data_IF_249782923544
#
_entry.id   IF_249782923544
#
_cell.length_a   1.000
_cell.length_b   1.000
_cell.length_c   1.000
_cell.angle_alpha   90.00
_cell.angle_beta   90.00
_cell.angle_gamma   90.00
#
_symmetry.space_group_name_H-M   'P 1'
#
loop_
_entity.id
_entity.type
_entity.pdbx_description
1 polymer ?
#
# COMPACT_ATOMS: atom_id res chain seq x y z
N UNK A 1 -18.44 12.28 12.61
CA UNK A 1 -18.47 13.46 11.85
C UNK A 1 -18.14 13.47 10.47
N UNK A 2 -19.46 13.82 9.51
CA UNK A 2 -19.33 13.58 8.14
C UNK A 2 -18.70 14.96 7.48
N UNK A 3 -17.69 14.28 6.87
CA UNK A 3 -16.91 15.98 6.09
C UNK A 3 -16.78 15.55 4.84
N UNK A 4 -17.29 16.39 3.42
CA UNK A 4 -16.61 16.62 2.38
C UNK A 4 -15.34 17.93 2.57
N UNK A 5 -14.29 16.94 2.19
CA UNK A 5 -13.35 17.94 2.22
C UNK A 5 -12.08 18.15 0.79
N UNK A 6 -11.25 18.94 0.13
CA UNK A 6 -9.71 18.59 0.06
C UNK A 6 -8.66 18.22 1.15
N UNK A 7 -7.83 17.56 -0.11
CA UNK A 7 -6.65 17.37 0.87
C UNK A 7 -5.46 18.99 1.15
N UNK A 8 -6.29 20.22 0.39
CA UNK A 8 -5.78 21.50 0.50
C UNK A 8 -6.33 21.83 1.50
N UNK A 9 -8.14 21.42 1.93
CA UNK A 9 -8.50 22.41 3.09
C UNK A 9 -7.63 21.65 4.00
N UNK A 10 -7.75 20.28 4.45
CA UNK A 10 -6.32 20.29 5.49
C UNK A 10 -5.65 20.53 5.36
N UNK A 11 -4.86 20.88 4.73
CA UNK A 11 -3.38 21.55 4.48
C UNK A 11 -3.42 22.71 4.84
N UNK A 12 -4.96 23.68 4.60
CA UNK A 12 -5.01 25.00 5.50
C UNK A 12 -5.07 25.20 6.66
N UNK A 13 -5.76 23.72 7.14
CA UNK A 13 -5.91 23.66 8.85
C UNK A 13 -4.16 23.69 9.33
N UNK A 14 -3.89 22.52 8.49
CA UNK A 14 -2.53 21.91 9.23
C UNK A 14 -1.36 22.37 8.14
N UNK A 15 -0.81 23.42 7.78
CA UNK A 15 0.40 24.31 6.55
C UNK A 15 1.68 23.45 6.49
N UNK A 16 2.11 22.93 7.74
CA UNK A 16 3.57 21.85 7.81
C UNK A 16 3.15 20.53 6.73
N UNK A 17 1.72 19.96 6.78
CA UNK A 17 1.73 19.08 5.68
C UNK A 17 2.14 19.09 3.84
N UNK A 18 2.32 20.55 4.13
CA UNK A 18 2.35 20.90 2.25
C UNK A 18 3.86 20.59 2.14
N UNK A 19 4.46 20.00 3.22
CA UNK A 19 6.28 19.95 3.21
C UNK A 19 6.04 18.53 3.03
N UNK A 20 5.76 17.70 3.22
CA UNK A 20 5.13 16.17 2.22
C UNK A 20 4.80 15.80 1.58
N UNK A 21 5.69 15.29 0.19
CA UNK A 21 5.16 14.83 -0.83
C UNK A 21 3.76 14.32 -1.20
N UNK A 22 3.22 13.83 -0.59
CA UNK A 22 1.95 12.88 -0.40
C UNK A 22 0.98 14.33 -0.87
N UNK A 23 0.50 15.00 0.73
CA UNK A 23 -0.36 16.25 0.39
C UNK A 23 -0.09 17.16 -0.41
N UNK A 24 1.00 17.73 -0.84
CA UNK A 24 1.50 18.25 -1.92
C UNK A 24 1.15 18.32 -3.09
N UNK A 25 1.29 16.71 -3.61
CA UNK A 25 0.83 16.39 -5.18
C UNK A 25 -0.50 16.09 -4.92
N UNK A 26 -0.96 15.99 -3.99
CA UNK A 26 -2.45 15.28 -4.35
C UNK A 26 -3.57 16.23 -3.49
N UNK A 27 -3.34 17.75 -3.09
CA UNK A 27 -3.66 18.92 -3.08
C UNK A 27 -5.40 19.48 -3.29
N UNK A 28 -5.75 18.40 -4.31
CA UNK A 28 -7.12 18.81 -4.98
C UNK A 28 -8.03 17.46 -4.94
N UNK A 29 -7.38 16.32 -4.65
CA UNK A 29 -8.26 15.08 -4.27
C UNK A 29 -9.20 15.38 -3.34
N UNK A 30 -10.37 14.86 -3.97
CA UNK A 30 -12.00 15.50 -2.99
C UNK A 30 -11.90 14.06 -2.10
N UNK A 31 -12.43 14.08 -0.58
CA UNK A 31 -12.23 13.07 0.54
C UNK A 31 -13.16 13.56 0.92
N UNK A 32 -14.41 12.18 0.95
CA UNK A 32 -15.81 12.00 2.14
C UNK A 32 -14.72 11.38 3.20
N UNK A 33 -14.76 11.85 4.42
CA UNK A 33 -13.93 11.30 5.44
C UNK A 33 -15.36 11.26 6.80
N UNK A 34 -15.19 9.50 7.46
CA UNK A 34 -16.18 10.02 8.34
C UNK A 34 -15.64 9.56 9.57
N UNK A 35 -15.38 9.24 11.03
CA UNK A 35 -14.76 8.80 11.91
C UNK A 35 -13.88 10.23 12.48
N UNK A 36 -13.12 9.66 13.62
CA UNK A 36 -12.88 10.32 14.28
C UNK A 36 -10.95 10.81 14.60
N UNK A 37 -10.56 11.82 13.85
CA UNK A 37 -9.19 12.50 14.00
C UNK A 37 -9.08 12.83 15.10
N UNK A 38 -7.79 12.85 15.97
CA UNK A 38 -7.53 13.61 17.62
C UNK A 38 -5.65 13.76 17.23
N UNK A 39 -5.14 14.60 18.34
CA UNK A 39 -3.73 14.58 18.15
C UNK A 39 -3.54 15.95 17.63
N UNK A 40 -1.99 16.18 17.42
CA UNK A 40 -1.53 17.06 16.90
C UNK A 40 -0.65 16.15 15.84
N UNK A 41 -0.22 17.61 14.63
CA UNK A 41 0.16 16.97 13.69
C UNK A 41 1.61 16.19 13.73
N UNK A 42 2.24 16.01 14.72
CA UNK A 42 3.73 14.96 14.90
C UNK A 42 3.14 13.97 15.90
N UNK A 43 1.73 13.62 16.20
CA UNK A 43 0.91 12.71 16.25
C UNK A 43 -0.22 12.45 16.04
N UNK A 44 -0.41 11.73 15.29
CA UNK A 44 -2.31 12.00 14.92
C UNK A 44 -2.53 10.47 14.88
N UNK A 45 -4.18 10.40 15.52
CA UNK A 45 -4.19 9.20 15.74
C UNK A 45 -6.18 9.20 14.98
N UNK A 46 -6.30 8.41 14.17
CA UNK A 46 -7.71 8.43 13.62
C UNK A 46 -8.48 6.66 13.91
N UNK A 47 -9.42 7.07 14.25
CA UNK A 47 -10.11 5.64 14.94
C UNK A 47 -11.62 5.78 14.38
N UNK A 48 -12.07 4.29 13.78
CA UNK A 48 -13.42 4.35 13.23
C UNK A 48 -13.31 4.78 11.85
N UNK A 49 -12.00 5.46 10.63
CA UNK A 49 -11.94 5.97 9.72
C UNK A 49 -12.52 5.59 8.57
N UNK A 50 -13.54 6.07 7.73
CA UNK A 50 -14.13 5.77 6.51
C UNK A 50 -13.55 6.64 5.55
N UNK A 51 -12.90 6.40 4.60
CA UNK A 51 -12.13 7.70 3.71
C UNK A 51 -12.61 6.93 2.36
N UNK A 52 -13.41 8.18 1.50
CA UNK A 52 -13.68 7.87 0.18
C UNK A 52 -13.28 8.59 -0.92
N UNK A 53 -12.92 8.52 -1.99
CA UNK A 53 -12.60 9.15 -3.16
C UNK A 53 -13.14 8.75 -4.46
N UNK A 54 -13.54 10.34 -5.09
CA UNK A 54 -14.36 10.79 -6.35
C UNK A 54 -14.19 8.79 -7.24
N UNK A 55 -13.12 8.46 -6.95
CA UNK A 55 -12.70 7.00 -8.42
C UNK A 55 -13.41 5.59 -7.88
N UNK A 56 -14.10 6.26 -6.38
CA UNK A 56 -14.48 4.90 -5.83
C UNK A 56 -13.25 4.04 -4.95
N UNK A 57 -12.60 4.76 -4.63
CA UNK A 57 -11.01 4.42 -3.58
C UNK A 57 -11.91 4.18 -2.41
N UNK A 58 -11.89 2.93 -1.32
CA UNK A 58 -12.95 3.12 0.16
C UNK A 58 -11.76 2.54 1.19
N UNK A 59 -11.65 3.22 1.92
CA UNK A 59 -10.74 2.67 3.18
C UNK A 59 -11.49 2.71 4.44
N UNK A 60 -11.58 1.90 4.96
CA UNK A 60 -11.56 1.74 6.46
C UNK A 60 -11.07 1.18 7.35
N UNK A 61 -10.43 2.05 8.44
CA UNK A 61 -9.92 1.45 9.66
C UNK A 61 -9.27 2.17 10.53
N UNK A 62 -8.16 1.78 11.30
CA UNK A 62 -7.34 3.48 11.97
C UNK A 62 -6.19 3.48 11.66
N UNK A 63 -5.63 4.59 12.21
CA UNK A 63 -4.56 4.95 11.86
C UNK A 63 -3.76 5.55 13.21
N UNK A 64 -2.42 5.54 12.84
CA UNK A 64 -1.50 6.20 14.11
C UNK A 64 -0.71 6.62 13.53
N UNK A 65 -0.18 7.87 13.44
CA UNK A 65 1.02 8.63 12.53
C UNK A 65 2.07 9.34 13.29
N UNK A 66 3.10 9.25 13.52
CA UNK A 66 3.92 10.40 13.98
C UNK A 66 4.72 11.33 12.78
N UNK A 67 5.46 12.50 13.41
CA UNK A 67 6.17 13.46 12.58
C UNK A 67 5.73 13.63 10.85
N UNK A 68 4.35 13.20 10.99
CA UNK A 68 3.54 13.01 9.41
C UNK A 68 3.90 14.13 8.38
N UNK A 69 4.68 15.46 9.12
CA UNK A 69 5.18 16.59 7.79
C UNK A 69 6.61 16.44 7.78
N UNK A 70 7.73 15.16 8.60
CA UNK A 70 8.99 15.46 8.09
C UNK A 70 9.32 14.17 6.90
N UNK A 71 9.51 14.79 5.75
CA UNK A 71 9.81 13.64 5.20
C UNK A 71 11.06 12.82 5.80
N UNK A 72 10.73 11.53 5.18
CA UNK A 72 11.37 10.35 5.73
C UNK A 72 11.30 10.06 7.34
N UNK A 73 10.78 11.05 8.05
CA UNK A 73 10.75 10.32 9.57
C UNK A 73 8.75 9.87 9.62
N UNK A 74 8.08 10.00 8.90
CA UNK A 74 6.88 9.41 8.77
C UNK A 74 6.53 8.50 9.02
N UNK A 75 6.34 7.98 10.39
CA UNK A 75 6.19 6.24 11.08
C UNK A 75 4.83 6.58 11.43
N UNK A 76 4.18 5.33 10.29
CA UNK A 76 2.81 4.96 10.26
C UNK A 76 2.23 3.59 11.17
N UNK A 77 1.30 3.54 11.46
CA UNK A 77 0.93 2.12 12.06
C UNK A 77 -0.53 2.49 11.16
N UNK A 78 -1.12 1.47 10.34
CA UNK A 78 -2.49 1.42 9.96
C UNK A 78 -3.01 0.01 10.18
N UNK A 79 -4.07 0.13 10.47
CA UNK A 79 -4.90 -1.22 10.94
C UNK A 79 -6.27 -0.83 9.81
N UNK A 80 -6.11 -1.92 8.63
CA UNK A 80 -7.10 -1.71 7.61
C UNK A 80 -8.05 -3.03 7.55
N UNK A 81 -9.32 -2.36 8.11
CA UNK A 81 -10.40 -3.57 7.98
C UNK A 81 -10.42 -4.07 6.68
N UNK A 82 -10.88 -2.96 5.74
CA UNK A 82 -11.32 -2.61 4.01
C UNK A 82 -10.28 -1.87 3.35
N UNK A 83 -9.47 -1.81 2.18
CA UNK A 83 -9.12 -1.20 1.56
C UNK A 83 -9.73 -1.53 0.10
N UNK A 84 -10.15 -0.46 -0.21
CA UNK A 84 -10.83 -1.56 -2.15
C UNK A 84 -10.09 0.09 -2.96
N UNK A 85 -9.44 -0.29 -3.87
CA UNK A 85 -8.23 0.72 -4.87
C UNK A 85 -7.96 -0.06 -6.00
N UNK A 86 -7.36 0.43 -6.79
CA UNK A 86 -6.80 0.05 -8.12
C UNK A 86 -5.19 0.52 -7.92
N UNK A 87 -4.54 -0.39 -8.82
CA UNK A 87 -3.07 0.23 -9.08
C UNK A 87 -2.70 1.99 -9.20
N UNK A 88 -3.50 1.60 -10.43
CA UNK A 88 -3.96 3.32 -11.08
C UNK A 88 -3.75 4.20 -9.90
N UNK A 89 -4.86 4.32 -8.76
CA UNK A 89 -5.25 5.22 -8.08
C UNK A 89 -4.16 4.94 -6.96
N UNK A 90 -3.14 4.18 -6.87
CA UNK A 90 -1.88 4.02 -6.18
C UNK A 90 -1.10 4.98 -6.56
N UNK A 91 -0.45 4.67 -7.65
CA UNK A 91 0.26 5.44 -8.68
C UNK A 91 0.01 7.38 -8.11
N UNK A 92 -1.10 7.42 -8.58
CA UNK A 92 -2.04 8.95 -8.56
C UNK A 92 -1.54 9.38 -6.51
N UNK A 93 -1.85 8.69 -6.06
CA UNK A 93 -1.62 9.51 -4.90
C UNK A 93 -0.51 8.99 -4.11
N UNK A 94 0.73 8.25 -4.37
CA UNK A 94 1.62 7.79 -3.78
C UNK A 94 2.87 8.40 -4.40
N UNK A 95 3.20 9.27 -4.09
CA UNK A 95 4.66 10.16 -4.66
C UNK A 95 5.70 8.80 -5.14
N UNK A 96 6.02 9.04 -6.72
CA UNK A 96 7.32 7.65 -6.49
C UNK A 96 6.70 6.08 -6.07
N UNK A 97 5.88 5.84 -6.04
CA UNK A 97 5.03 4.22 -6.53
C UNK A 97 5.02 4.35 -7.80
N UNK A 98 5.44 3.91 -8.80
CA UNK A 98 5.96 3.37 -9.96
C UNK A 98 6.04 1.56 -10.34
N UNK A 99 5.03 0.46 -9.97
CA UNK A 99 5.32 -0.91 -9.98
C UNK A 99 5.38 -0.74 -11.68
N UNK A 100 5.91 -1.98 -11.68
CA UNK A 100 5.97 -2.47 -13.13
C UNK A 100 4.57 -2.67 -14.00
N UNK A 101 4.57 -2.24 -15.29
CA UNK A 101 2.82 -2.59 -15.82
C UNK A 101 2.61 -3.42 -16.00
N UNK A 102 2.95 -4.98 -15.53
CA UNK A 102 1.63 -6.04 -15.49
C UNK A 102 0.99 -5.60 -13.90
N UNK A 103 1.47 -4.85 -13.07
CA UNK A 103 0.66 -4.54 -11.74
C UNK A 103 -0.97 -4.04 -12.11
N UNK A 104 -0.73 -3.68 -13.27
CA UNK A 104 -2.39 -3.17 -13.46
C UNK A 104 -3.46 -3.87 -14.15
N UNK A 105 -2.87 -5.50 -14.20
CA UNK A 105 -3.64 -6.18 -14.60
C UNK A 105 -4.38 -7.10 -13.34
N UNK A 106 -3.82 -6.56 -11.97
CA UNK A 106 -4.61 -6.95 -10.50
C UNK A 106 -6.43 -6.36 -10.63
N UNK A 107 -6.26 -5.43 -11.76
CA UNK A 107 -7.93 -4.79 -11.95
C UNK A 107 -7.99 -3.92 -10.41
N UNK A 108 -9.15 -4.54 -9.54
CA UNK A 108 -9.55 -4.10 -8.64
C UNK A 108 -9.36 -4.92 -7.05
N UNK A 109 -8.36 -4.55 -6.77
CA UNK A 109 -7.95 -4.75 -4.90
C UNK A 109 -8.80 -4.42 -3.72
N UNK A 110 -8.87 -5.36 -3.30
CA UNK A 110 -9.33 -5.57 -1.90
C UNK A 110 -8.83 -5.80 -0.77
N UNK A 111 -7.85 -5.34 -0.20
CA UNK A 111 -6.54 -5.67 1.23
C UNK A 111 -7.26 -5.35 2.47
N UNK A 112 -7.13 -6.13 3.51
CA UNK A 112 -7.38 -5.98 4.56
C UNK A 112 -5.63 -6.52 5.39
N UNK A 113 -5.46 -6.12 6.76
CA UNK A 113 -4.41 -5.94 7.06
C UNK A 113 -4.08 -4.91 7.78
N UNK A 114 -2.24 -4.62 8.03
CA UNK A 114 -1.93 -4.02 8.59
C UNK A 114 -0.85 -3.63 8.21
N UNK A 115 -0.39 -1.88 8.35
CA UNK A 115 1.44 -1.81 7.77
C UNK A 115 1.53 -1.02 9.15
N UNK A 116 2.88 -1.21 9.57
CA UNK A 116 3.63 -0.40 10.50
C UNK A 116 5.29 -0.44 10.22
N UNK A 117 6.03 1.49 9.93
CA UNK A 117 6.72 1.64 9.79
C UNK A 117 6.69 2.79 9.31
N UNK A 118 7.65 3.36 8.38
CA UNK A 118 8.05 4.16 7.46
C UNK A 118 7.60 3.55 6.20
N UNK A 119 7.33 4.53 5.14
CA UNK A 119 7.38 4.41 4.01
C UNK A 119 8.29 3.73 2.85
N UNK A 120 9.59 3.62 3.50
CA UNK A 120 10.50 3.29 3.10
C UNK A 120 11.37 2.03 4.10
N UNK A 121 10.92 2.05 5.22
CA UNK A 121 11.32 0.77 5.82
C UNK A 121 9.54 0.37 6.74
N UNK A 122 9.33 -0.89 6.11
CA UNK A 122 7.81 -1.20 7.16
C UNK A 122 8.08 -2.97 6.94
N UNK A 123 6.68 -3.31 8.24
CA UNK A 123 6.36 -4.62 7.83
C UNK A 123 4.87 -4.26 7.14
N UNK A 124 4.73 -5.03 6.27
CA UNK A 124 2.69 -5.30 6.31
C UNK A 124 2.58 -6.92 6.43
N UNK A 125 1.48 -6.95 6.54
CA UNK A 125 0.46 -8.45 7.10
C UNK A 125 -0.69 -8.11 6.22
N UNK A 126 -1.19 -9.17 5.91
CA UNK A 126 -2.25 -9.22 5.20
C UNK A 126 -3.32 -10.14 4.30
N UNK A 127 -4.46 -9.75 3.66
CA UNK A 127 -5.19 -10.29 2.87
C UNK A 127 -5.18 -9.57 1.22
N UNK A 128 -5.28 -10.08 0.52
CA UNK A 128 -5.31 -9.28 -1.16
C UNK A 128 -6.15 -10.17 -1.89
N UNK A 129 -7.27 -9.65 -2.60
CA UNK A 129 -8.07 -10.02 -3.53
C UNK A 129 -7.83 -9.30 -4.63
N UNK A 130 -7.72 -9.97 -5.90
CA UNK A 130 -7.42 -9.39 -6.96
C UNK A 130 -8.54 -9.51 -8.13
N UNK A 131 -8.96 -9.17 -9.13
CA UNK A 131 -9.49 -8.96 -10.25
C UNK A 131 -8.66 -11.11 -10.94
N UNK A 132 -6.80 -11.31 -10.76
CA UNK A 132 -6.76 -12.46 -10.75
C UNK A 132 -6.37 -13.11 -9.64
N UNK A 133 -6.90 -13.81 -8.88
CA UNK A 133 -7.04 -14.29 -7.35
C UNK A 133 -6.52 -13.38 -6.54
N UNK A 134 -6.00 -14.13 -5.20
CA UNK A 134 -5.99 -14.10 -4.13
C UNK A 134 -4.30 -14.14 -3.27
N UNK A 135 -3.93 -13.22 -2.55
CA UNK A 135 -2.56 -12.89 -2.03
C UNK A 135 -2.72 -13.09 -0.47
N UNK A 136 -2.00 -13.90 0.05
CA UNK A 136 -1.69 -13.38 1.94
C UNK A 136 -0.29 -12.63 1.83
N UNK A 137 0.52 -11.91 2.39
CA UNK A 137 1.07 -11.50 2.75
C UNK A 137 1.74 -11.13 4.36
N UNK A 138 2.51 -11.61 4.66
CA UNK A 138 3.03 -11.24 5.96
C UNK A 138 4.75 -11.00 5.38
N UNK A 139 5.53 -9.33 5.19
CA UNK A 139 6.29 -8.79 4.35
C UNK A 139 7.10 -8.17 5.39
N UNK A 140 8.19 -7.74 5.96
CA UNK A 140 9.71 -7.13 5.97
C UNK A 140 9.81 -6.66 4.93
N UNK A 141 9.92 -4.95 4.44
CA UNK A 141 10.07 -4.61 3.40
C UNK A 141 11.01 -3.01 3.73
N UNK A 142 12.36 -3.08 2.62
CA UNK A 142 13.25 -1.80 3.04
C UNK A 142 13.69 -1.62 1.53
N UNK A 143 13.16 0.18 1.53
CA UNK A 143 13.35 0.64 0.24
C UNK A 143 14.28 1.94 0.14
N UNK A 144 15.04 2.33 1.51
CA UNK A 144 15.89 3.25 1.42
C UNK A 144 17.03 3.43 0.74
N UNK A 145 17.52 2.57 -0.12
CA UNK A 145 17.95 2.50 -1.71
C UNK A 145 17.47 2.46 -3.26
N UNK A 146 15.92 2.85 -2.92
CA UNK A 146 15.27 2.44 -3.90
C UNK A 146 14.62 0.94 -4.09
N UNK A 147 14.18 0.98 -5.24
CA UNK A 147 13.40 -0.31 -5.64
C UNK A 147 14.36 -1.54 -6.31
N UNK A 148 15.43 -0.57 -7.00
CA UNK A 148 16.54 -1.69 -7.74
C UNK A 148 17.35 -2.04 -6.31
N UNK A 149 17.44 -1.70 -5.27
CA UNK A 149 18.07 -2.29 -4.08
C UNK A 149 17.06 -2.78 -2.91
N UNK A 150 15.86 -2.80 -3.38
CA UNK A 150 14.59 -3.05 -2.40
C UNK A 150 15.52 -4.61 -1.69
N UNK A 151 15.16 -4.22 0.00
CA UNK A 151 15.24 -5.85 0.77
C UNK A 151 13.96 -5.85 0.75
N UNK A 152 13.61 -7.42 1.00
CA UNK A 152 12.52 -7.64 1.50
C UNK A 152 12.64 -9.61 2.16
N UNK A 153 12.10 -9.60 2.92
CA UNK A 153 11.81 -11.40 3.69
C UNK A 153 10.38 -11.04 4.44
N UNK A 154 9.99 -12.24 4.37
CA UNK A 154 8.60 -13.08 4.72
C UNK A 154 7.70 -13.96 4.17
N UNK A 155 6.98 -14.07 4.10
CA UNK A 155 5.76 -14.93 3.52
C UNK A 155 4.78 -14.49 2.58
N UNK A 156 4.48 -15.24 1.52
CA UNK A 156 3.83 -15.06 0.42
C UNK A 156 2.94 -16.00 0.09
N UNK A 157 1.80 -16.37 -0.18
CA UNK A 157 1.12 -17.05 -0.51
C UNK A 157 0.12 -16.64 -1.61
N UNK A 158 -0.25 -17.38 -2.27
CA UNK A 158 -0.93 -16.88 -3.31
C UNK A 158 -1.73 -18.05 -3.69
N UNK A 159 -3.29 -17.43 -3.92
CA UNK A 159 -4.64 -18.95 -3.95
C UNK A 159 -5.63 -18.44 -5.21
N UNK A 160 -5.54 -19.60 -5.71
CA UNK A 160 -6.36 -19.43 -7.50
C UNK A 160 -5.86 -18.40 -8.38
N UNK A 161 -4.66 -18.41 -8.47
CA UNK A 161 -3.91 -16.62 -8.92
C UNK A 161 -3.61 -17.39 -10.35
N UNK A 162 -4.43 -16.51 -11.14
CA UNK A 162 -4.54 -16.61 -12.69
C UNK A 162 -2.75 -15.76 -13.23
N UNK A 163 -1.37 -16.70 -13.18
CA UNK A 163 -0.57 -16.59 -13.39
C UNK A 163 -0.03 -16.45 -14.96
N UNK A 164 -0.82 -16.58 -15.77
CA UNK A 164 -1.28 -16.57 -17.44
C UNK A 164 -1.73 -15.53 -17.61
N UNK A 165 -2.54 -15.02 -16.94
CA UNK A 165 -3.01 -13.17 -17.02
C UNK A 165 -2.03 -12.42 -16.17
N UNK A 166 -1.52 -12.58 -15.68
CA UNK A 166 -0.17 -12.01 -14.78
C UNK A 166 0.93 -11.91 -15.80
N UNK A 167 1.83 -12.85 -15.91
CA UNK A 167 2.66 -12.87 -17.25
C UNK A 167 2.05 -12.87 -18.71
N UNK A 168 1.12 -12.94 -19.06
CA UNK A 168 0.88 -12.96 -20.35
C UNK A 168 0.96 -13.66 -21.42
N UNK A 169 1.30 -15.07 -20.69
CA UNK A 169 1.89 -16.58 -21.00
C UNK A 169 0.58 -17.37 -20.98
N UNK A 170 0.28 -18.32 -22.32
CA UNK A 170 -0.61 -19.28 -22.15
C UNK A 170 0.04 -20.80 -21.56
N UNK A 171 1.10 -20.45 -21.19
CA UNK A 171 1.98 -21.66 -20.78
C UNK A 171 1.55 -22.11 -18.98
N UNK A 172 0.84 -20.99 -18.81
CA UNK A 172 0.62 -21.05 -17.23
C UNK A 172 -0.39 -20.65 -17.16
N UNK A 173 -1.42 -21.48 -15.54
CA UNK A 173 -3.26 -21.36 -15.25
C UNK A 173 -3.29 -20.66 -14.17
N UNK A 174 -4.16 -21.18 -13.12
CA UNK A 174 -4.20 -20.98 -11.95
C UNK A 174 -3.26 -21.61 -11.49
N UNK A 175 -2.94 -20.70 -10.17
CA UNK A 175 -1.66 -21.69 -9.02
C UNK A 175 -2.42 -21.41 -8.09
N UNK A 176 -1.52 -22.28 -7.02
CA UNK A 176 -1.93 -21.95 -5.54
C UNK A 176 -0.21 -22.13 -4.90
N UNK A 177 0.36 -21.36 -4.29
CA UNK A 177 1.86 -21.24 -3.91
C UNK A 177 1.99 -20.81 -2.82
N UNK A 178 2.90 -21.53 -2.04
CA UNK A 178 3.31 -20.90 -0.53
C UNK A 178 4.77 -20.87 -0.57
N UNK A 179 5.51 -19.44 -0.25
CA UNK A 179 6.76 -19.57 0.05
C UNK A 179 6.73 -18.45 0.94
N UNK A 180 8.01 -19.03 1.95
CA UNK A 180 8.62 -18.03 2.41
C UNK A 180 9.86 -17.24 2.03
N UNK A 181 9.97 -15.98 1.73
CA UNK A 181 11.09 -15.34 1.19
C UNK A 181 12.22 -15.12 2.24
N UNK A 182 13.19 -15.99 2.00
CA UNK A 182 14.20 -15.59 3.34
C UNK A 182 14.90 -14.78 3.06
N UNK A 183 15.06 -14.23 1.50
CA UNK A 183 16.70 -13.03 1.77
C UNK A 183 15.67 -12.54 -0.18
N UNK A 184 15.00 -11.50 -0.15
CA UNK A 184 15.06 -10.95 -1.53
C UNK A 184 15.78 -9.40 -1.46
N UNK A 185 16.11 -9.69 -3.12
CA UNK A 185 17.16 -8.26 -3.17
C UNK A 185 16.22 -7.76 -4.60
N UNK A 186 16.37 -6.55 -5.02
CA UNK A 186 15.52 -6.19 -5.91
C UNK A 186 14.13 -6.12 -6.40
N UNK A 187 13.17 -5.30 -6.49
CA UNK A 187 11.78 -5.41 -6.82
C UNK A 187 11.77 -5.35 -8.27
N UNK A 188 12.83 -4.59 -9.44
CA UNK A 188 12.92 -4.67 -10.22
C UNK A 188 14.28 -4.64 -11.03
N UNK A 189 14.72 -4.73 -12.29
CA UNK A 189 16.10 -4.72 -12.96
C UNK A 189 16.91 -5.97 -13.04
N UNK A 190 17.77 -6.18 -13.75
CA UNK A 190 18.56 -7.56 -13.90
C UNK A 190 19.07 -7.74 -12.49
N UNK A 191 19.26 -7.21 -11.48
CA UNK A 191 19.72 -8.15 -10.41
C UNK A 191 18.80 -8.52 -9.51
N UNK A 192 17.57 -8.38 -9.85
CA UNK A 192 16.41 -8.98 -9.08
C UNK A 192 16.17 -10.14 -8.60
N UNK A 193 16.35 -10.57 -7.26
CA UNK A 193 16.72 -11.92 -6.79
C UNK A 193 15.84 -12.15 -5.64
N UNK A 194 15.52 -13.41 -5.31
CA UNK A 194 14.98 -14.04 -4.30
C UNK A 194 15.43 -15.43 -3.72
N UNK A 195 15.47 -16.07 -2.49
CA UNK A 195 15.74 -17.05 -1.81
C UNK A 195 14.73 -17.48 -1.58
N UNK A 196 14.03 -18.37 -2.31
CA UNK A 196 12.42 -18.89 -1.67
C UNK A 196 12.81 -20.41 -0.69
N UNK A 197 11.67 -20.59 -0.23
CA UNK A 197 11.46 -21.81 0.39
C UNK A 197 9.89 -22.16 0.00
N UNK A 198 9.73 -22.91 -0.87
CA UNK A 198 8.31 -23.03 -1.55
C UNK A 198 7.44 -24.51 -1.23
N UNK A 199 6.26 -24.55 -1.08
CA UNK A 199 5.68 -25.37 -1.78
C UNK A 199 4.95 -24.97 -2.81
N UNK A 200 4.66 -25.82 -3.58
CA UNK A 200 3.76 -25.89 -5.14
C UNK A 200 2.22 -27.00 -5.68
N UNK A 201 1.13 -26.75 -5.31
CA UNK A 201 0.32 -27.61 -5.29
C UNK A 201 -0.18 -27.54 -6.42
#
# INVERSE_FOLDING_TARGET
>A
HDADVTLKDIIAFVPKLNANPFFNTNRNTNLQIEGHIRGKVNNLKGDDLKVTLADGTYIDGNFSSQNLAVKQEEFLILELRQLNTRVSTLRQLIPDFNPPSNFNKLGRMRFSGSFVGFFVDFVADGQLSTDLGNAAVDMQMRLTDGPERARYAGNLSLSGFDLGGWTGSDDFGLVDFSSEVVDGYGLTGDLASARLTAAIE
#
